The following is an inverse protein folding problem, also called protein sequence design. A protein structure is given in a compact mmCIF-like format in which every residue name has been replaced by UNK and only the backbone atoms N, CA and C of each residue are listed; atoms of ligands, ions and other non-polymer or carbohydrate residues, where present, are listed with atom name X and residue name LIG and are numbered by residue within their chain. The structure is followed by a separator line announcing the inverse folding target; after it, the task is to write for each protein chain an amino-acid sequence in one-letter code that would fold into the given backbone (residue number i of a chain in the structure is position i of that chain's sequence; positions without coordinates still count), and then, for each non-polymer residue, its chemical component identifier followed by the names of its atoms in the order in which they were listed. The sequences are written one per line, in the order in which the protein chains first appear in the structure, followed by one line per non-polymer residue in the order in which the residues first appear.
data_IF_783867829971
#
_entry.id   IF_783867829971
#
_cell.length_a   1.000
_cell.length_b   1.000
_cell.length_c   1.000
_cell.angle_alpha   90.00
_cell.angle_beta   90.00
_cell.angle_gamma   90.00
#
_symmetry.space_group_name_H-M   'P 1'
#
loop_
_entity.id
_entity.type
_entity.pdbx_description
1 polymer ?
#
# COMPACT_ATOMS: atom_id res chain seq x y z
N UNK A 1 -3.32 36.16 10.99
CA UNK A 1 -3.83 36.43 12.18
C UNK A 1 -2.53 35.78 13.03
N UNK A 2 -2.10 37.22 13.55
CA UNK A 2 -0.89 36.59 14.52
C UNK A 2 -0.67 35.50 15.44
N UNK A 3 -2.02 34.82 16.61
CA UNK A 3 -2.30 34.09 16.55
C UNK A 3 -1.97 32.32 15.47
N UNK A 4 -2.14 32.54 14.49
CA UNK A 4 -1.64 31.49 13.35
C UNK A 4 -0.68 31.27 13.03
N UNK A 5 -0.01 32.78 13.08
CA UNK A 5 1.60 32.40 12.70
C UNK A 5 2.61 31.98 13.85
N UNK A 6 1.77 32.40 15.18
CA UNK A 6 2.97 31.69 16.68
C UNK A 6 1.81 30.26 16.51
N UNK A 7 0.89 29.68 16.40
CA UNK A 7 1.41 28.69 16.16
C UNK A 7 2.06 27.66 15.41
N UNK A 8 2.30 28.46 14.04
CA UNK A 8 3.50 27.48 12.86
C UNK A 8 4.65 27.93 13.86
N UNK A 9 5.08 28.72 14.22
CA UNK A 9 6.17 28.96 15.07
C UNK A 9 6.51 28.12 16.05
N UNK A 10 5.71 28.24 16.64
CA UNK A 10 5.93 26.77 18.23
C UNK A 10 6.04 25.65 17.58
N UNK A 11 5.57 25.10 16.30
CA UNK A 11 5.62 23.78 15.67
C UNK A 11 6.97 23.80 15.49
N UNK A 12 7.95 24.50 14.76
CA UNK A 12 8.68 24.53 14.07
C UNK A 12 10.56 24.79 15.01
N UNK A 13 10.28 25.69 16.15
CA UNK A 13 10.79 25.77 16.92
C UNK A 13 10.12 25.62 18.49
N UNK A 14 9.21 25.64 18.79
CA UNK A 14 8.71 25.13 20.00
C UNK A 14 9.19 23.97 20.68
N UNK A 15 8.78 23.36 21.86
CA UNK A 15 9.44 21.97 22.66
C UNK A 15 8.67 20.54 21.74
N UNK A 16 8.26 20.24 20.85
CA UNK A 16 8.06 19.06 20.35
C UNK A 16 8.55 19.54 18.77
N UNK A 17 9.07 20.58 18.63
CA UNK A 17 10.15 20.60 17.15
C UNK A 17 10.82 19.32 16.65
N UNK A 18 11.27 19.06 17.72
CA UNK A 18 11.99 17.46 16.92
C UNK A 18 10.70 16.46 16.58
N UNK A 19 9.73 16.34 16.97
CA UNK A 19 8.41 15.50 16.54
C UNK A 19 8.30 16.14 14.95
N UNK A 20 7.96 17.63 14.96
CA UNK A 20 7.58 17.97 13.69
C UNK A 20 8.56 17.93 12.61
N UNK A 21 9.83 18.21 12.87
CA UNK A 21 11.10 17.93 11.64
C UNK A 21 10.98 16.64 11.62
N UNK A 22 11.07 15.00 12.43
CA UNK A 22 11.01 14.08 11.97
C UNK A 22 10.08 13.87 11.47
N UNK A 23 8.67 14.06 11.60
CA UNK A 23 7.30 13.99 10.49
C UNK A 23 8.03 14.75 9.11
N UNK A 24 8.64 15.41 9.49
CA UNK A 24 8.61 16.17 7.58
C UNK A 24 9.52 15.69 7.20
N UNK A 25 10.60 15.01 7.65
CA UNK A 25 11.89 14.10 7.32
C UNK A 25 11.14 12.79 6.59
N UNK A 26 10.69 12.30 7.83
CA UNK A 26 9.83 11.01 6.97
C UNK A 26 8.89 10.98 6.18
N UNK A 27 7.89 11.73 6.10
CA UNK A 27 6.72 12.36 4.76
C UNK A 27 7.50 13.33 3.77
N UNK A 28 7.99 14.06 3.61
CA UNK A 28 8.44 14.35 2.34
C UNK A 28 9.25 13.86 1.95
N UNK A 29 10.88 13.16 3.01
CA UNK A 29 11.92 12.69 2.22
C UNK A 29 11.96 11.42 1.66
N UNK A 30 10.82 10.67 2.52
CA UNK A 30 10.88 9.12 2.14
C UNK A 30 9.93 9.27 0.32
N UNK A 31 9.26 10.00 0.34
CA UNK A 31 8.43 9.44 -1.27
C UNK A 31 9.55 9.96 -1.95
N UNK A 32 10.38 11.05 -1.69
CA UNK A 32 11.50 11.64 -2.90
C UNK A 32 12.62 10.61 -3.34
N UNK A 33 12.61 9.59 -1.94
CA UNK A 33 13.75 8.72 -2.99
C UNK A 33 13.37 7.11 -3.59
N UNK A 34 11.79 7.42 -3.49
CA UNK A 34 11.40 6.49 -4.60
C UNK A 34 10.92 6.88 -6.22
N UNK A 35 11.94 8.11 -6.63
CA UNK A 35 12.05 8.38 -8.27
C UNK A 35 13.27 7.67 -8.30
N UNK A 36 13.99 7.12 -7.29
CA UNK A 36 15.40 6.19 -7.71
C UNK A 36 14.81 5.12 -8.12
N UNK A 37 14.65 4.66 -9.51
CA UNK A 37 14.72 3.24 -10.01
C UNK A 37 15.28 2.35 -8.86
N UNK A 38 16.47 2.16 -8.56
CA UNK A 38 17.41 1.07 -7.41
C UNK A 38 16.64 1.24 -6.24
N UNK A 39 16.02 1.91 -5.47
CA UNK A 39 15.14 2.32 -4.26
C UNK A 39 13.69 1.72 -4.25
N UNK A 40 13.25 1.83 -5.48
CA UNK A 40 11.88 0.97 -5.72
C UNK A 40 11.75 0.00 -6.24
N UNK A 41 12.88 -0.59 -6.80
CA UNK A 41 12.59 -2.06 -7.44
C UNK A 41 13.45 -2.65 -5.89
N UNK A 42 13.86 -2.50 -5.31
CA UNK A 42 14.90 -3.57 -4.27
C UNK A 42 13.61 -3.66 -3.08
N UNK A 43 12.71 -4.59 -2.51
CA UNK A 43 12.20 -5.31 -1.98
C UNK A 43 12.60 -4.63 -0.30
N UNK A 44 14.06 -5.11 0.05
CA UNK A 44 14.61 -4.92 1.23
C UNK A 44 14.59 -3.34 1.78
N UNK A 45 14.92 -2.31 1.03
CA UNK A 45 14.95 -1.04 0.83
C UNK A 45 13.05 -0.50 1.19
N UNK A 46 12.32 -1.14 0.39
CA UNK A 46 11.05 -0.75 0.19
C UNK A 46 10.50 -1.07 1.61
N UNK A 47 10.90 -2.27 2.22
CA UNK A 47 10.16 -2.52 3.21
C UNK A 47 10.79 -1.68 4.53
N UNK A 48 11.92 -0.95 3.99
CA UNK A 48 12.44 -0.11 5.21
C UNK A 48 11.98 0.93 5.49
N UNK A 49 11.51 1.17 4.33
CA UNK A 49 10.85 2.54 3.78
C UNK A 49 9.47 2.58 4.16
N UNK A 50 8.73 1.77 4.25
CA UNK A 50 7.42 1.59 4.55
C UNK A 50 7.16 1.66 6.12
N UNK A 51 8.50 1.15 7.13
CA UNK A 51 8.41 1.64 8.24
C UNK A 51 8.44 3.02 8.48
N UNK A 52 9.34 3.74 7.38
CA UNK A 52 9.65 4.64 8.45
C UNK A 52 8.22 5.84 8.06
N UNK A 53 7.67 5.24 6.79
CA UNK A 53 6.37 5.84 6.13
C UNK A 53 5.47 6.13 7.47
N UNK A 54 5.05 5.16 7.93
CA UNK A 54 3.85 4.35 9.04
C UNK A 54 4.48 5.50 9.79
N UNK A 55 5.82 5.26 10.49
CA UNK A 55 6.29 6.17 11.77
C UNK A 55 5.62 7.81 11.79
N UNK A 56 6.07 8.01 10.17
CA UNK A 56 6.15 9.26 9.73
C UNK A 56 4.45 10.39 9.98
N UNK A 57 3.15 9.17 9.70
CA UNK A 57 2.30 9.70 9.45
C UNK A 57 1.80 9.36 10.58
N UNK A 58 2.16 8.41 11.92
CA UNK A 58 1.86 8.40 13.22
C UNK A 58 2.09 9.69 14.26
N UNK A 59 3.43 10.33 13.47
CA UNK A 59 3.82 11.36 13.97
C UNK A 59 3.13 12.89 13.52
N UNK A 60 2.54 13.02 12.25
CA UNK A 60 1.69 13.72 11.45
C UNK A 60 0.51 14.02 12.48
N UNK A 61 -0.18 12.61 12.95
CA UNK A 61 -1.37 13.18 13.93
C UNK A 61 -0.68 13.19 15.30
N UNK A 62 0.54 12.81 16.11
CA UNK A 62 0.69 13.11 17.28
C UNK A 62 0.97 14.75 16.90
N UNK A 63 1.44 15.46 16.08
CA UNK A 63 1.60 17.05 15.90
C UNK A 63 0.68 17.36 15.85
N UNK A 64 -0.30 17.20 14.95
CA UNK A 64 -1.39 17.91 14.74
C UNK A 64 -2.19 17.96 16.12
N UNK A 65 -2.31 16.77 16.86
CA UNK A 65 -3.11 17.03 18.05
C UNK A 65 -2.41 17.61 19.09
N UNK A 66 -1.39 17.03 19.39
CA UNK A 66 -0.70 17.51 20.29
C UNK A 66 -0.28 19.04 20.61
N UNK A 67 0.31 19.56 19.49
CA UNK A 67 0.88 20.87 19.44
C UNK A 67 -0.17 21.87 19.49
N UNK A 68 -1.24 21.68 18.46
CA UNK A 68 -2.57 22.19 18.93
C UNK A 68 -3.35 22.45 20.02
N UNK A 69 -3.25 21.26 20.78
CA UNK A 69 -3.67 21.41 22.20
C UNK A 69 -2.66 22.25 23.20
N UNK A 70 -1.24 21.61 23.44
CA UNK A 70 -0.22 22.27 24.14
C UNK A 70 -0.60 23.79 24.40
N UNK A 71 -0.49 24.26 23.24
CA UNK A 71 -1.00 25.97 23.47
C UNK A 71 -2.62 26.27 22.35
N UNK A 72 -3.27 26.93 23.84
CA UNK A 72 -4.15 26.95 23.15
C UNK A 72 -4.50 28.72 23.32
N UNK A 73 -5.50 29.07 23.06
CA UNK A 73 -5.31 30.72 23.12
C UNK A 73 -5.41 31.55 24.37
N UNK A 74 -5.30 31.12 25.37
CA UNK A 74 -5.13 31.55 26.47
C UNK A 74 -3.72 31.13 27.51
N UNK A 75 -2.62 31.97 27.77
CA UNK A 75 -1.30 31.60 28.24
C UNK A 75 -1.12 30.42 29.34
N UNK A 76 -2.77 30.50 29.85
CA UNK A 76 -2.59 30.12 31.39
C UNK A 76 -2.91 28.33 31.39
N UNK A 77 -3.59 28.33 30.34
CA UNK A 77 -4.12 27.03 29.87
C UNK A 77 -3.02 26.21 29.35
N UNK A 78 -1.80 26.38 29.28
CA UNK A 78 -0.52 25.81 28.81
C UNK A 78 -0.32 24.70 29.53
N UNK A 79 -0.34 23.37 28.69
CA UNK A 79 -0.17 22.34 29.19
C UNK A 79 0.74 21.64 28.44
N UNK A 80 2.06 20.39 28.85
CA UNK A 80 3.19 19.28 28.61
C UNK A 80 2.08 17.89 28.59
N UNK A 81 2.15 18.08 27.33
CA UNK A 81 2.53 16.07 27.56
C UNK A 81 3.13 15.43 27.51
N UNK A 82 3.22 14.71 28.23
CA UNK A 82 4.25 13.62 28.63
C UNK A 82 3.32 12.29 28.73
N UNK A 83 4.16 10.76 27.62
CA UNK A 83 3.24 9.82 27.57
C UNK A 83 3.54 8.89 29.09
N UNK A 84 2.50 8.27 29.48
CA UNK A 84 2.40 7.55 30.65
C UNK A 84 3.13 5.77 29.93
N UNK A 85 3.70 5.28 31.59
CA UNK A 85 3.53 3.82 30.73
C UNK A 85 2.41 3.49 29.95
N UNK A 86 0.85 3.34 30.81
CA UNK A 86 -0.04 2.83 30.14
C UNK A 86 -0.33 3.00 28.84
N UNK A 87 0.07 4.51 28.15
CA UNK A 87 0.03 4.97 26.79
C UNK A 87 0.65 4.02 25.99
N UNK A 88 1.77 4.11 26.43
CA UNK A 88 2.59 3.03 26.24
C UNK A 88 1.95 2.10 25.33
N UNK A 89 2.03 1.15 26.49
CA UNK A 89 1.05 -0.05 26.95
C UNK A 89 0.02 -0.11 25.95
N UNK A 90 -0.94 0.50 25.93
CA UNK A 90 -2.01 0.72 25.07
C UNK A 90 -1.65 0.45 23.42
N UNK A 91 -0.86 1.26 23.25
CA UNK A 91 -0.29 1.50 22.04
C UNK A 91 0.26 -0.23 21.31
N UNK A 92 1.19 -0.41 22.35
CA UNK A 92 1.69 -1.64 21.71
C UNK A 92 1.28 -2.99 21.72
N UNK A 93 -0.26 -2.59 23.13
CA UNK A 93 -1.41 -3.75 22.69
C UNK A 93 -1.95 -4.04 21.51
N UNK A 94 -2.59 -2.71 21.07
CA UNK A 94 -3.17 -2.33 19.85
C UNK A 94 -2.45 -3.27 18.88
N UNK A 95 -1.28 -2.64 18.30
CA UNK A 95 -0.48 -3.69 17.71
C UNK A 95 -0.36 -5.23 17.37
N UNK A 96 -0.36 -5.93 18.82
CA UNK A 96 -0.07 -7.17 19.33
C UNK A 96 -1.72 -6.91 18.76
N UNK A 97 -2.92 -6.93 19.33
CA UNK A 97 -3.94 -7.32 18.80
C UNK A 97 -4.43 -7.47 17.47
N UNK A 98 -3.89 -6.90 16.73
CA UNK A 98 -4.00 -6.58 16.10
C UNK A 98 -3.42 -7.89 14.70
N UNK A 99 -1.46 -7.97 15.33
CA UNK A 99 -1.11 -8.95 14.72
C UNK A 99 -2.11 -10.47 15.16
N UNK A 100 -2.49 -10.21 16.01
CA UNK A 100 -3.12 -11.75 16.58
C UNK A 100 -4.35 -11.46 15.54
N UNK A 101 -5.48 -11.10 15.62
CA UNK A 101 -6.57 -11.25 15.09
C UNK A 101 -6.20 -11.28 13.11
N UNK A 102 -5.17 -10.72 13.14
CA UNK A 102 -4.87 -11.22 11.72
C UNK A 102 -4.14 -11.96 11.09
N UNK A 103 -3.49 -12.93 12.29
CA UNK A 103 -2.51 -14.38 11.75
C UNK A 103 -3.69 -15.13 12.51
N UNK A 104 -4.94 -15.12 13.02
CA UNK A 104 -6.26 -15.93 13.43
C UNK A 104 -6.60 -15.78 12.00
N UNK A 105 -6.88 -15.04 10.82
CA UNK A 105 -7.33 -14.51 10.20
C UNK A 105 -6.89 -14.90 8.84
N UNK A 106 -5.49 -14.78 8.88
CA UNK A 106 -4.77 -15.84 7.80
C UNK A 106 -4.51 -17.22 8.23
N UNK A 107 -4.96 -17.49 9.25
CA UNK A 107 -5.12 -19.58 9.57
C UNK A 107 -6.57 -19.98 9.09
N UNK A 108 -7.47 -19.28 9.41
CA UNK A 108 -8.82 -19.65 9.30
C UNK A 108 -9.49 -19.59 7.84
N UNK A 109 -9.36 -17.98 7.53
CA UNK A 109 -9.57 -18.20 6.13
C UNK A 109 -8.22 -17.78 4.77
N UNK A 110 -9.05 -18.25 3.80
CA UNK A 110 -8.20 -17.65 2.64
C UNK A 110 -7.79 -16.15 2.57
N UNK A 111 -6.58 -16.07 2.56
CA UNK A 111 -6.51 -14.19 2.43
C UNK A 111 -6.35 -13.77 0.79
N UNK A 112 -6.45 -14.58 0.00
CA UNK A 112 -6.67 -14.19 -1.38
C UNK A 112 -7.79 -14.51 -2.20
N UNK A 113 -8.63 -13.87 -3.12
CA UNK A 113 -9.56 -14.24 -3.61
C UNK A 113 -9.68 -14.96 -4.52
N UNK A 114 -9.37 -16.21 -4.44
CA UNK A 114 -9.42 -17.54 -4.98
C UNK A 114 -9.91 -17.58 -6.54
N UNK A 115 -11.18 -17.49 -6.80
CA UNK A 115 -12.33 -16.64 -7.53
C UNK A 115 -11.72 -15.76 -8.83
N UNK A 116 -11.46 -14.55 -8.14
CA UNK A 116 -10.74 -13.54 -9.15
C UNK A 116 -9.35 -14.15 -9.63
N UNK A 117 -8.41 -14.30 -8.66
CA UNK A 117 -7.42 -15.07 -9.24
C UNK A 117 -7.50 -15.92 -10.58
N UNK A 118 -7.95 -17.03 -10.27
CA UNK A 118 -8.45 -18.08 -11.56
C UNK A 118 -9.30 -17.11 -12.54
N UNK A 119 -9.84 -16.17 -12.63
CA UNK A 119 -10.32 -15.29 -13.66
C UNK A 119 -9.28 -14.67 -14.14
N UNK A 120 -8.46 -13.86 -13.46
CA UNK A 120 -7.07 -13.26 -14.21
C UNK A 120 -6.16 -13.92 -14.42
N UNK A 121 -6.16 -15.43 -14.12
CA UNK A 121 -5.16 -16.26 -14.66
C UNK A 121 -5.37 -17.13 -16.07
N UNK A 122 -6.63 -16.94 -15.90
CA UNK A 122 -7.46 -17.52 -17.32
C UNK A 122 -6.80 -16.75 -18.22
N UNK A 123 -7.23 -14.85 -18.01
CA UNK A 123 -7.70 -13.95 -19.36
C UNK A 123 -6.27 -14.35 -19.32
N UNK A 124 -5.07 -13.70 -18.34
CA UNK A 124 -3.58 -13.77 -19.03
C UNK A 124 -3.09 -14.88 -19.81
N UNK A 125 -3.44 -16.38 -19.45
CA UNK A 125 -3.22 -17.45 -20.00
C UNK A 125 -3.97 -17.32 -21.81
N UNK A 126 -5.01 -16.74 -21.83
CA UNK A 126 -5.52 -16.98 -23.46
C UNK A 126 -5.01 -15.81 -24.26
N UNK A 127 -4.69 -14.91 -23.50
CA UNK A 127 -4.02 -13.84 -24.37
C UNK A 127 -2.43 -14.19 -24.72
N UNK A 128 -1.76 -15.02 -24.00
CA UNK A 128 -0.08 -15.34 -24.37
C UNK A 128 -0.23 -16.34 -25.34
N UNK A 129 -1.04 -17.46 -25.03
CA UNK A 129 -1.95 -18.76 -25.70
C UNK A 129 -1.85 -17.97 -27.73
N UNK A 130 -3.17 -16.58 -27.69
CA UNK A 130 -3.52 -16.20 -28.99
C UNK A 130 -2.44 -15.55 -29.21
N UNK A 131 -1.31 -14.96 -28.68
CA UNK A 131 -0.30 -14.38 -29.71
C UNK A 131 0.97 -14.93 -29.63
N UNK A 132 1.38 -16.40 -29.33
CA UNK A 132 2.22 -17.19 -29.76
C UNK A 132 1.48 -17.98 -30.74
N UNK A 133 0.22 -18.30 -30.97
CA UNK A 133 -0.38 -18.79 -32.27
C UNK A 133 -0.41 -18.06 -33.25
N UNK A 134 -0.71 -16.88 -33.28
CA UNK A 134 -0.68 -15.27 -34.54
C UNK A 134 1.01 -15.68 -34.68
N UNK A 135 1.99 -15.58 -33.93
CA UNK A 135 3.25 -15.46 -34.14
C UNK A 135 3.87 -16.69 -34.74
N UNK A 136 3.04 -18.10 -34.71
CA UNK A 136 3.71 -18.87 -35.44
C UNK A 136 4.04 -20.13 -35.05
N UNK A 137 4.22 -20.06 -33.70
CA UNK A 137 4.98 -20.82 -32.69
C UNK A 137 4.74 -22.33 -32.45
N UNK A 138 3.26 -22.23 -32.89
CA UNK A 138 2.37 -23.86 -32.18
C UNK A 138 2.43 -24.36 -33.91
N UNK A 139 2.59 -25.49 -33.82
CA UNK A 139 2.32 -26.16 -35.25
C UNK A 139 0.47 -26.52 -35.18
N UNK A 140 0.35 -25.53 -36.53
CA UNK A 140 -1.47 -25.41 -36.89
C UNK A 140 -2.60 -26.77 -36.36
N UNK A 141 -1.93 -27.81 -35.61
CA UNK A 141 -2.33 -28.87 -35.37
C UNK A 141 -2.57 -29.00 -33.90
N UNK A 142 -2.39 -28.45 -33.03
CA UNK A 142 -2.42 -27.79 -32.08
C UNK A 142 -3.00 -26.41 -31.77
N UNK A 143 -3.15 -25.50 -32.53
CA UNK A 143 -3.64 -24.38 -32.70
C UNK A 143 -5.27 -24.85 -32.67
N UNK A 144 -5.76 -26.28 -33.80
CA UNK A 144 -6.96 -26.66 -33.95
C UNK A 144 -7.55 -27.12 -32.75
N UNK A 145 -6.62 -28.10 -32.24
CA UNK A 145 -6.79 -28.65 -31.08
C UNK A 145 -7.18 -27.78 -29.57
N UNK A 146 -6.95 -26.37 -29.64
CA UNK A 146 -7.00 -25.09 -28.72
C UNK A 146 -8.17 -24.75 -28.87
N UNK A 147 -8.70 -24.67 -30.12
CA UNK A 147 -9.69 -23.72 -30.39
C UNK A 147 -11.08 -25.02 -30.37
N UNK A 148 -10.61 -26.03 -30.67
CA UNK A 148 -11.96 -27.20 -29.92
C UNK A 148 -12.18 -27.71 -28.57
N UNK A 149 -11.23 -27.59 -28.02
CA UNK A 149 -10.46 -27.20 -26.30
C UNK A 149 -11.24 -26.04 -26.00
N UNK A 150 -11.19 -24.93 -26.58
CA UNK A 150 -11.84 -23.78 -25.65
C UNK A 150 -13.59 -23.65 -25.90
N UNK A 151 -13.65 -24.22 -27.11
CA UNK A 151 -15.59 -24.24 -27.61
C UNK A 151 -15.95 -25.14 -26.73
N UNK A 152 -15.42 -26.38 -26.28
CA UNK A 152 -16.10 -27.68 -25.65
C UNK A 152 -15.82 -27.25 -24.23
N UNK A 153 -14.81 -26.69 -23.35
CA UNK A 153 -14.73 -26.40 -21.80
C UNK A 153 -14.44 -25.17 -21.43
N UNK A 154 -14.59 -24.14 -22.29
CA UNK A 154 -14.52 -22.81 -21.78
C UNK A 154 -15.48 -22.03 -22.00
N UNK A 155 -16.14 -21.34 -21.64
CA UNK A 155 -17.31 -20.67 -21.53
C UNK A 155 -16.28 -19.10 -21.89
N UNK A 156 -16.39 -19.16 -23.04
CA UNK A 156 -15.12 -17.73 -23.85
C UNK A 156 -16.06 -17.79 -24.36
N UNK A 157 -16.54 -15.91 -25.08
CA UNK A 157 -17.45 -15.48 -26.17
C UNK A 157 -16.98 -15.96 -27.24
N UNK A 158 -17.92 -15.69 -28.30
CA UNK A 158 -17.54 -16.16 -29.86
C UNK A 158 -16.66 -14.91 -30.28
N UNK A 159 -16.23 -14.16 -29.36
CA UNK A 159 -15.59 -12.83 -29.90
C UNK A 159 -14.23 -13.51 -29.75
N UNK A 160 -13.48 -13.72 -28.83
CA UNK A 160 -12.36 -14.24 -28.49
C UNK A 160 -11.59 -15.29 -29.34
N UNK A 161 -12.40 -16.46 -29.22
CA UNK A 161 -12.57 -17.49 -30.68
C UNK A 161 -12.01 -16.57 -31.92
N UNK A 162 -13.25 -15.06 -32.29
CA UNK A 162 -12.58 -15.37 -33.71
C UNK A 162 -11.02 -14.30 -33.45
N UNK A 163 -10.80 -13.82 -32.49
CA UNK A 163 -9.36 -13.00 -32.18
C UNK A 163 -8.32 -14.37 -32.35
N UNK A 164 -8.50 -15.21 -32.30
CA UNK A 164 -7.52 -16.53 -32.41
C UNK A 164 -7.95 -16.56 -34.26
N UNK A 165 -8.47 -16.57 -34.67
CA UNK A 165 -8.69 -17.09 -36.08
C UNK A 165 -7.81 -15.99 -37.17
N UNK A 166 -7.86 -14.63 -36.57
CA UNK A 166 -7.50 -13.56 -37.72
C UNK A 166 -5.42 -13.36 -37.84
N UNK A 167 -5.29 -14.61 -38.94
CA UNK A 167 -3.81 -14.38 -39.09
C UNK A 167 -4.32 -13.18 -39.98
N UNK A 168 -2.90 -12.28 -39.57
CA UNK A 168 -2.57 -11.30 -41.02
C UNK A 168 -1.55 -11.76 -41.77
#
# INVERSE_FOLDING_TARGET
SEYEMYAFENRMLGPYAWAYWSMMTCNVISPQLFWFKKIRTSIPISWILSIVVNIGMWFERFVIIVTSLHREALPSSWAMFYPTWTDVGIFVGSIGLFFTLFLLFLRFLPGIAIAEVKLLLKSSSLQHKTKLAQEGAFPEEQVKYFQESLEKYDSVTEEEIKELSVRK
#
